data_IF_692292602605
#
_entry.id   IF_692292602605
#
_cell.length_a   1.000
_cell.length_b   1.000
_cell.length_c   1.000
_cell.angle_alpha   90.00
_cell.angle_beta   90.00
_cell.angle_gamma   90.00
#
_symmetry.space_group_name_H-M   'P 1'
#
loop_
_entity.id
_entity.type
_entity.pdbx_description
1 polymer ?
#
# COMPACT_ATOMS: atom_id res chain seq x y z
N UNK A 1 56.02 -5.33 7.13
CA UNK A 1 54.59 -4.37 6.57
C UNK A 1 53.49 -5.46 6.48
N UNK A 2 52.23 -5.20 6.78
CA UNK A 2 51.17 -5.82 6.19
C UNK A 2 50.67 -5.54 4.99
N UNK A 3 50.14 -6.55 4.00
CA UNK A 3 49.77 -6.46 2.88
C UNK A 3 48.54 -5.81 2.77
N UNK A 4 47.95 -4.74 1.96
CA UNK A 4 46.09 -3.70 1.83
C UNK A 4 45.81 -4.86 2.04
N UNK A 5 44.66 -5.27 2.53
CA UNK A 5 43.71 -5.73 2.54
C UNK A 5 42.71 -5.48 1.46
N UNK A 6 42.44 -6.18 0.01
CA UNK A 6 41.95 -6.23 -1.03
C UNK A 6 40.11 -6.77 -0.51
N UNK A 7 39.54 -6.24 0.39
CA UNK A 7 38.52 -6.30 0.54
C UNK A 7 37.53 -5.80 -0.67
N UNK A 8 36.50 -6.57 -1.17
CA UNK A 8 35.92 -6.27 -2.19
C UNK A 8 34.86 -5.10 -2.19
N UNK A 9 35.11 -3.74 -2.87
CA UNK A 9 34.07 -2.96 -2.58
C UNK A 9 32.76 -3.58 -3.06
N UNK A 10 32.02 -2.70 -2.02
CA UNK A 10 30.67 -3.61 -2.20
C UNK A 10 30.49 -2.35 -2.97
N UNK A 11 29.21 -3.08 -3.87
CA UNK A 11 28.97 -2.04 -5.09
C UNK A 11 27.62 -1.22 -4.63
N UNK A 12 28.64 -0.03 -4.78
CA UNK A 12 27.67 1.31 -4.49
C UNK A 12 26.49 1.34 -5.83
N UNK A 13 25.41 0.62 -5.83
CA UNK A 13 24.53 0.85 -6.50
C UNK A 13 24.34 2.45 -7.13
N UNK A 14 24.94 2.82 -8.49
CA UNK A 14 25.64 4.04 -8.78
C UNK A 14 23.31 4.54 -9.23
N UNK A 15 23.48 5.96 -8.52
CA UNK A 15 22.09 6.79 -8.06
C UNK A 15 21.69 6.66 -9.26
N UNK A 16 22.20 6.91 -10.28
CA UNK A 16 21.61 7.00 -11.85
C UNK A 16 21.36 5.67 -12.77
N UNK A 17 21.06 4.53 -12.27
CA UNK A 17 20.93 3.44 -13.11
C UNK A 17 19.01 4.09 -13.36
N UNK A 18 18.17 3.62 -14.40
CA UNK A 18 17.02 3.92 -14.78
C UNK A 18 16.32 2.61 -14.24
N UNK A 19 15.37 3.54 -13.44
CA UNK A 19 14.45 2.10 -12.25
C UNK A 19 13.60 1.20 -13.72
N UNK A 20 13.92 0.29 -13.25
CA UNK A 20 13.30 -1.00 -14.07
C UNK A 20 12.01 -0.67 -14.18
N UNK A 21 11.32 -1.43 -15.80
CA UNK A 21 9.59 -1.95 -15.71
C UNK A 21 8.96 -1.66 -14.45
N UNK A 22 9.67 -2.73 -13.82
CA UNK A 22 8.59 -3.24 -12.72
C UNK A 22 8.20 -2.05 -11.30
N UNK A 23 9.43 -1.58 -11.36
CA UNK A 23 9.45 -0.80 -10.05
C UNK A 23 8.67 0.73 -10.61
N UNK A 24 9.45 1.41 -12.18
CA UNK A 24 8.07 2.20 -12.29
C UNK A 24 6.43 1.72 -12.34
N UNK A 25 6.01 0.61 -12.53
CA UNK A 25 4.85 0.08 -12.44
C UNK A 25 4.27 0.08 -10.72
N UNK A 26 5.11 -0.78 -9.73
CA UNK A 26 4.90 -0.49 -8.78
C UNK A 26 4.83 0.77 -7.90
N UNK A 27 5.75 1.85 -8.45
CA UNK A 27 5.43 3.20 -8.23
C UNK A 27 3.89 3.96 -8.59
N UNK A 28 3.71 3.52 -9.89
CA UNK A 28 2.53 3.79 -10.41
C UNK A 28 1.22 3.50 -9.58
N UNK A 29 0.98 2.25 -9.36
CA UNK A 29 0.28 1.46 -8.66
C UNK A 29 -0.20 1.97 -6.88
N UNK A 30 1.14 2.00 -6.53
CA UNK A 30 1.27 3.22 -4.81
C UNK A 30 0.52 4.66 -5.42
N UNK A 31 0.99 4.77 -6.68
CA UNK A 31 0.99 6.79 -6.78
C UNK A 31 -0.97 6.60 -6.85
N UNK A 32 -1.04 5.78 -7.57
CA UNK A 32 -3.00 5.44 -8.23
C UNK A 32 -3.89 5.03 -6.14
N UNK A 33 -2.80 4.00 -5.81
CA UNK A 33 -3.79 3.60 -4.28
C UNK A 33 -3.80 5.03 -3.33
N UNK A 34 -2.15 5.13 -3.41
CA UNK A 34 -2.53 6.86 -2.56
C UNK A 34 -3.30 7.76 -2.56
N UNK A 35 -3.74 7.49 -4.27
CA UNK A 35 -4.07 9.33 -4.74
C UNK A 35 -5.69 8.82 -4.18
N UNK A 36 -6.56 7.71 -4.49
CA UNK A 36 -7.59 7.10 -4.04
C UNK A 36 -8.12 7.28 -2.94
N UNK A 37 -6.92 6.78 -2.10
CA UNK A 37 -7.00 6.56 -0.64
C UNK A 37 -6.83 7.80 0.15
N UNK A 38 -6.48 8.98 -0.36
CA UNK A 38 -6.35 10.27 -0.40
C UNK A 38 -7.80 10.66 -0.44
N UNK A 39 -8.80 10.45 -1.42
CA UNK A 39 -10.00 11.04 -1.15
C UNK A 39 -11.06 10.97 0.28
N UNK A 40 -10.34 10.24 1.12
CA UNK A 40 -11.20 9.53 2.20
C UNK A 40 -10.91 11.10 3.35
N UNK A 41 -10.07 12.27 2.66
CA UNK A 41 -10.15 13.10 3.58
C UNK A 41 -11.39 14.19 3.47
N UNK A 42 -12.16 13.63 1.83
CA UNK A 42 -13.24 14.45 1.62
C UNK A 42 -14.52 13.70 2.48
N UNK A 43 -14.00 12.76 2.72
CA UNK A 43 -15.43 12.18 3.46
C UNK A 43 -14.86 12.20 5.36
N UNK A 44 -14.25 12.78 5.25
CA UNK A 44 -13.69 13.18 7.03
C UNK A 44 -14.48 14.63 7.26
N UNK A 45 -14.62 15.35 6.28
CA UNK A 45 -15.23 16.43 6.38
C UNK A 45 -16.91 17.07 5.75
N UNK A 46 -17.20 15.86 4.93
CA UNK A 46 -17.99 15.52 4.12
C UNK A 46 -19.91 15.39 5.57
N UNK A 47 -20.83 16.07 5.31
CA UNK A 47 -22.37 16.14 5.65
C UNK A 47 -22.56 14.83 6.04
N UNK A 48 -22.91 14.55 7.19
CA UNK A 48 -23.97 13.58 8.05
C UNK A 48 -24.57 13.38 7.06
N UNK A 49 -25.70 14.47 6.57
CA UNK A 49 -26.59 14.00 5.44
C UNK A 49 -26.02 12.80 4.08
N UNK A 50 -25.00 13.55 3.71
CA UNK A 50 -24.38 12.86 2.37
C UNK A 50 -23.53 11.31 2.90
N UNK A 51 -23.07 11.20 4.56
CA UNK A 51 -22.94 10.02 4.63
C UNK A 51 -24.01 8.88 4.65
N UNK A 52 -25.32 9.23 5.02
CA UNK A 52 -26.34 8.60 5.05
C UNK A 52 -26.80 8.12 3.67
N UNK A 53 -26.67 9.21 3.32
CA UNK A 53 -27.08 8.94 1.66
C UNK A 53 -26.05 7.92 0.84
N UNK A 54 -24.96 8.22 1.05
CA UNK A 54 -23.61 7.14 0.54
C UNK A 54 -23.99 5.87 1.20
N UNK A 55 -23.87 5.49 2.04
CA UNK A 55 -24.16 4.72 3.01
C UNK A 55 -25.75 3.70 2.46
N UNK A 56 -26.72 3.87 1.91
CA UNK A 56 -28.06 3.91 1.67
C UNK A 56 -27.96 3.72 0.33
N UNK A 57 -27.27 4.27 -0.44
CA UNK A 57 -26.75 4.14 -2.14
C UNK A 57 -25.96 2.44 -2.02
N UNK A 58 -25.03 2.43 -1.38
CA UNK A 58 -24.12 1.25 -0.84
C UNK A 58 -24.76 0.13 -0.31
N UNK A 59 -26.06 0.04 -0.17
CA UNK A 59 -27.04 -1.23 -0.27
C UNK A 59 -27.27 -1.81 1.81
N UNK A 60 -26.74 -0.23 2.68
CA UNK A 60 -26.66 -1.14 4.07
C UNK A 60 -28.20 -0.03 4.48
N UNK A 61 -28.45 -1.41 5.23
CA UNK A 61 -29.75 -0.94 6.03
C UNK A 61 -29.63 0.34 7.19
N UNK A 62 -30.43 1.00 6.79
CA UNK A 62 -30.45 2.13 7.97
C UNK A 62 -28.90 2.13 8.74
N UNK A 63 -28.47 3.74 7.90
CA UNK A 63 -26.98 4.31 8.88
C UNK A 63 -27.10 4.35 10.32
N UNK A 64 -26.81 3.85 10.99
CA UNK A 64 -27.48 4.65 12.83
C UNK A 64 -26.95 5.82 12.93
N UNK A 65 -28.23 6.29 13.26
CA UNK A 65 -28.22 8.00 13.59
C UNK A 65 -27.55 8.71 14.44
N UNK A 66 -25.90 7.96 14.78
CA UNK A 66 -25.45 8.94 16.15
C UNK A 66 -24.17 9.71 16.11
N UNK A 67 -24.47 10.69 16.97
CA UNK A 67 -23.17 11.29 17.09
C UNK A 67 -21.58 10.23 17.09
N UNK A 68 -21.57 9.12 17.79
CA UNK A 68 -20.72 8.43 17.70
C UNK A 68 -20.12 7.50 16.37
N UNK A 69 -21.49 7.27 15.51
CA UNK A 69 -21.16 6.84 14.42
C UNK A 69 -20.25 7.73 13.70
N UNK A 70 -20.76 9.12 13.46
CA UNK A 70 -20.25 9.87 12.58
C UNK A 70 -19.21 10.03 13.32
N UNK A 71 -18.34 10.17 13.81
CA UNK A 71 -17.35 10.54 15.18
C UNK A 71 -16.08 9.27 14.38
N UNK A 72 -16.64 8.12 14.46
CA UNK A 72 -15.66 7.21 14.54
C UNK A 72 -15.51 7.15 13.08
N UNK A 73 -16.33 6.89 11.56
CA UNK A 73 -16.64 7.28 10.50
C UNK A 73 -15.66 8.56 9.89
N UNK A 74 -16.04 9.58 10.61
CA UNK A 74 -14.80 10.64 9.89
C UNK A 74 -13.21 10.54 10.80
N UNK A 75 -12.98 9.92 11.82
CA UNK A 75 -11.99 9.20 12.64
C UNK A 75 -11.56 7.94 11.23
N UNK A 76 -12.12 7.22 11.30
CA UNK A 76 -11.36 6.15 9.96
C UNK A 76 -11.14 6.70 8.78
N UNK A 77 -12.31 8.13 8.65
CA UNK A 77 -11.51 8.21 6.85
C UNK A 77 -10.28 9.75 7.23
N UNK A 78 -9.89 9.82 8.11
CA UNK A 78 -8.65 10.59 8.40
C UNK A 78 -7.47 9.65 9.10
N UNK A 79 -7.50 8.47 9.05
CA UNK A 79 -6.58 7.54 9.19
C UNK A 79 -6.17 7.01 7.85
N UNK A 80 -7.34 6.58 6.68
CA UNK A 80 -7.15 5.89 5.29
C UNK A 80 -6.90 7.38 4.80
N UNK A 81 -6.99 9.01 4.86
CA UNK A 81 -5.90 9.51 4.47
C UNK A 81 -4.75 9.43 4.53
N UNK A 82 -4.47 10.00 6.03
CA UNK A 82 -3.02 9.86 6.40
C UNK A 82 -2.54 8.93 5.88
N UNK A 83 -2.93 7.31 5.40
CA UNK A 83 -2.10 5.85 4.79
C UNK A 83 -2.06 6.63 3.12
N UNK A 84 -3.34 7.39 2.75
CA UNK A 84 -2.63 7.84 1.56
C UNK A 84 -1.61 8.75 1.42
N UNK A 85 -1.56 9.59 1.85
CA UNK A 85 -0.13 10.47 2.13
C UNK A 85 1.13 9.78 2.34
N UNK A 86 1.37 8.35 3.26
CA UNK A 86 2.06 7.76 3.35
C UNK A 86 2.59 6.81 2.30
N UNK A 87 1.44 6.61 1.63
CA UNK A 87 1.66 5.75 0.30
C UNK A 87 2.65 6.70 -0.90
N UNK A 88 1.42 7.61 -0.88
CA UNK A 88 2.71 8.93 -1.61
C UNK A 88 4.38 9.38 -1.27
N UNK A 89 4.59 9.35 0.01
CA UNK A 89 5.87 9.71 0.78
C UNK A 89 6.51 8.74 -0.16
N UNK A 90 6.30 7.39 0.31
CA UNK A 90 6.97 6.39 -0.34
C UNK A 90 7.56 6.35 -1.92
N UNK A 91 6.79 6.77 -2.67
CA UNK A 91 6.87 6.58 -3.85
C UNK A 91 8.00 7.73 -3.88
N UNK A 92 8.29 8.56 -3.39
CA UNK A 92 9.56 9.69 -3.70
C UNK A 92 10.78 9.03 -3.98
N UNK A 93 10.98 8.02 -2.99
CA UNK A 93 12.35 7.30 -3.08
C UNK A 93 12.03 6.17 -2.45
N UNK A 94 11.72 5.08 -3.51
CA UNK A 94 11.12 4.21 -2.95
C UNK A 94 12.05 3.03 -2.73
N UNK A 95 13.52 3.14 -2.93
CA UNK A 95 14.87 2.32 -2.66
C UNK A 95 15.12 2.41 -0.90
N UNK A 96 15.01 4.06 -0.61
CA UNK A 96 15.53 4.22 0.60
C UNK A 96 13.99 3.69 1.49
N UNK A 97 13.15 3.71 1.31
CA UNK A 97 11.85 3.76 1.90
C UNK A 97 11.57 2.25 1.64
N UNK A 98 11.90 1.00 1.06
CA UNK A 98 11.60 0.13 0.75
C UNK A 98 11.44 -1.27 2.19
N UNK A 99 12.53 -0.75 3.29
CA UNK A 99 11.90 -1.61 4.83
C UNK A 99 10.41 -0.92 5.13
N UNK A 100 10.50 -0.07 4.83
CA UNK A 100 8.88 0.67 5.58
C UNK A 100 7.97 0.42 4.19
N UNK A 101 8.07 0.38 3.12
CA UNK A 101 7.06 -0.35 2.67
C UNK A 101 6.55 -1.98 2.30
N UNK A 102 7.94 -2.97 2.90
CA UNK A 102 8.09 -4.00 2.65
C UNK A 102 6.60 -4.34 4.38
N UNK A 103 7.02 -3.43 5.47
CA UNK A 103 6.24 -3.62 6.78
C UNK A 103 4.65 -3.82 5.80
N UNK A 104 4.81 -2.14 5.52
CA UNK A 104 3.23 -2.03 5.33
C UNK A 104 2.45 -2.66 4.04
N UNK A 105 3.06 -3.61 3.47
CA UNK A 105 2.61 -4.50 2.85
C UNK A 105 1.88 -5.88 3.31
N UNK A 106 3.11 -6.41 3.78
CA UNK A 106 2.43 -7.36 4.75
C UNK A 106 1.80 -7.34 5.79
N UNK A 107 1.79 -5.55 6.47
CA UNK A 107 1.04 -5.09 7.87
C UNK A 107 -0.59 -5.12 7.03
N UNK A 108 -0.46 -4.85 5.64
CA UNK A 108 -2.10 -4.86 5.00
C UNK A 108 -2.81 -6.20 4.87
N UNK A 109 -1.95 -7.39 4.16
CA UNK A 109 -2.01 -8.72 4.27
C UNK A 109 -2.71 -9.13 5.68
N UNK A 110 -1.86 -8.51 6.65
CA UNK A 110 -2.57 -9.20 7.99
C UNK A 110 -3.76 -8.59 8.45
N UNK A 111 -3.75 -6.82 8.16
CA UNK A 111 -5.00 -6.04 8.06
C UNK A 111 -6.15 -7.07 7.68
N UNK A 112 -6.15 -7.35 6.08
CA UNK A 112 -6.74 -8.10 5.65
C UNK A 112 -7.93 -9.76 6.03
N UNK A 113 -6.92 -10.24 6.52
CA UNK A 113 -7.27 -11.44 7.98
C UNK A 113 -7.79 -10.95 8.83
N UNK A 114 -7.26 -9.72 9.69
CA UNK A 114 -8.13 -9.99 10.64
C UNK A 114 -9.46 -9.19 10.52
N UNK A 115 -9.66 -7.78 9.76
CA UNK A 115 -11.00 -7.67 9.08
C UNK A 115 -11.69 -8.78 8.84
N UNK A 116 -11.67 -9.61 8.09
CA UNK A 116 -12.74 -11.21 7.51
C UNK A 116 -13.05 -11.34 8.78
N UNK A 117 -12.28 -11.70 10.19
CA UNK A 117 -12.96 -11.74 11.89
C UNK A 117 -13.86 -11.13 12.01
N UNK A 118 -13.23 -9.57 12.05
CA UNK A 118 -14.35 -8.43 12.82
C UNK A 118 -15.57 -8.46 12.08
N UNK A 119 -15.13 -8.23 10.91
CA UNK A 119 -16.52 -8.45 9.78
C UNK A 119 -17.62 -9.56 9.83
N UNK A 120 -17.18 -10.68 10.46
CA UNK A 120 -18.13 -11.93 10.43
C UNK A 120 -18.59 -11.67 11.90
N UNK A 121 -17.79 -10.96 12.18
CA UNK A 121 -19.32 -10.39 13.98
C UNK A 121 -20.04 -9.34 13.92
N UNK A 122 -20.07 -8.31 12.87
CA UNK A 122 -20.71 -7.33 12.84
C UNK A 122 -21.91 -7.35 11.82
N UNK A 123 -22.48 -8.35 11.92
CA UNK A 123 -23.33 -8.68 10.80
C UNK A 123 -23.65 -7.73 9.68
N UNK A 124 -22.91 -7.39 8.95
CA UNK A 124 -23.01 -6.60 7.84
C UNK A 124 -23.59 -7.93 6.45
N UNK A 125 -23.18 -6.96 5.57
CA UNK A 125 -24.06 -7.53 4.02
C UNK A 125 -22.59 -8.53 4.02
N UNK A 126 -22.87 -9.70 3.33
CA UNK A 126 -22.28 -10.90 2.97
C UNK A 126 -21.06 -10.12 2.14
N UNK A 127 -21.77 -9.56 0.98
CA UNK A 127 -20.90 -8.73 -0.18
C UNK A 127 -20.16 -7.83 0.02
N UNK A 128 -20.28 -7.51 1.08
CA UNK A 128 -19.35 -6.40 1.90
C UNK A 128 -17.96 -6.92 2.34
N UNK A 129 -18.13 -7.97 3.73
CA UNK A 129 -17.28 -8.80 4.59
C UNK A 129 -16.59 -9.51 3.63
N UNK A 130 -16.87 -9.94 2.61
CA UNK A 130 -16.32 -10.85 1.35
C UNK A 130 -15.31 -9.46 0.63
N UNK A 131 -15.73 -8.54 0.09
CA UNK A 131 -15.36 -7.53 -0.46
C UNK A 131 -14.64 -6.98 -0.34
N UNK A 132 -14.67 -6.82 0.91
CA UNK A 132 -13.51 -5.53 1.93
C UNK A 132 -12.23 -6.22 2.23
N UNK A 133 -12.16 -7.02 3.23
CA UNK A 133 -11.55 -8.34 3.53
C UNK A 133 -10.86 -8.63 2.55
N UNK A 134 -11.55 -9.48 1.32
CA UNK A 134 -10.37 -10.27 0.23
C UNK A 134 -9.59 -8.91 -0.85
N UNK A 135 -10.34 -7.61 -1.33
CA UNK A 135 -9.74 -6.69 -1.76
C UNK A 135 -8.49 -6.42 -0.84
N UNK A 136 -8.46 -6.25 0.84
CA UNK A 136 -6.95 -5.41 1.17
C UNK A 136 -6.25 -6.87 1.46
N UNK A 137 -6.12 -8.06 1.57
CA UNK A 137 -5.71 -9.45 1.27
C UNK A 137 -4.96 -9.06 0.05
N UNK A 138 -6.02 -9.08 -1.03
CA UNK A 138 -5.03 -9.20 -2.44
C UNK A 138 -4.09 -7.88 -3.13
N UNK A 139 -4.66 -6.74 -2.43
CA UNK A 139 -4.28 -5.76 -2.21
C UNK A 139 -2.40 -5.76 -2.03
N UNK A 140 -2.49 -6.02 -1.08
CA UNK A 140 -1.37 -7.01 -0.04
C UNK A 140 -0.29 -7.86 -0.72
N UNK A 141 -0.77 -8.79 -1.02
CA UNK A 141 -0.49 -9.79 -1.56
C UNK A 141 0.37 -9.22 -3.09
N UNK A 142 -0.54 -8.43 -3.93
CA UNK A 142 0.13 -7.58 -5.11
C UNK A 142 1.31 -6.78 -4.82
N UNK A 143 0.87 -5.61 -4.01
CA UNK A 143 2.03 -4.92 -3.33
C UNK A 143 3.68 -5.83 -3.06
N UNK A 144 3.15 -7.13 -2.17
CA UNK A 144 4.01 -7.95 -1.89
C UNK A 144 4.69 -8.85 -3.18
N UNK A 145 4.00 -9.08 -4.16
CA UNK A 145 4.74 -9.60 -5.57
C UNK A 145 5.14 -8.88 -6.39
N UNK A 146 4.50 -7.67 -6.42
CA UNK A 146 5.41 -6.41 -7.61
C UNK A 146 6.65 -5.75 -6.71
N UNK A 147 6.59 -5.92 -5.70
CA UNK A 147 8.08 -5.44 -4.90
C UNK A 147 9.48 -6.82 -5.09
N UNK A 148 8.82 -7.98 -5.12
CA UNK A 148 10.08 -8.92 -5.53
C UNK A 148 10.26 -9.11 -6.71
N UNK A 149 9.02 -8.80 -7.78
CA UNK A 149 9.71 -8.57 -9.00
C UNK A 149 10.78 -7.58 -9.49
N UNK A 150 10.23 -6.35 -8.72
CA UNK A 150 10.91 -5.29 -8.69
C UNK A 150 12.50 -5.35 -8.43
N UNK A 151 12.83 -6.56 -7.00
CA UNK A 151 14.21 -7.10 -6.74
C UNK A 151 14.83 -8.31 -7.78
N UNK A 152 13.82 -9.04 -8.26
CA UNK A 152 14.53 -9.71 -9.12
C UNK A 152 15.00 -9.27 -10.76
N UNK A 153 14.15 -8.47 -11.07
CA UNK A 153 14.24 -7.68 -12.50
C UNK A 153 15.63 -6.90 -12.48
N UNK A 154 16.59 -6.26 -10.81
CA UNK A 154 17.75 -5.90 -11.14
C UNK A 154 19.30 -6.01 -11.94
N UNK A 155 19.54 -5.25 -12.60
CA UNK A 155 20.52 -5.62 -13.50
C UNK A 155 20.87 -7.11 -13.81
N UNK A 156 20.58 -6.99 -15.15
CA UNK A 156 20.91 -8.61 -16.01
C UNK A 156 22.74 -7.98 -16.55
N UNK A 157 23.23 -7.38 -15.95
CA UNK A 157 24.39 -6.07 -16.23
C UNK A 157 25.66 -6.99 -16.35
N UNK A 158 25.90 -7.77 -15.17
CA UNK A 158 27.50 -8.17 -14.87
C UNK A 158 27.58 -9.25 -15.99
N UNK A 159 26.90 -10.09 -16.94
CA UNK A 159 27.35 -11.47 -17.12
C UNK A 159 28.01 -11.48 -18.91
N UNK A 160 27.29 -10.17 -19.33
CA UNK A 160 27.99 -9.70 -20.94
C UNK A 160 29.61 -9.21 -20.57
N UNK A 161 30.01 -8.02 -20.23
CA UNK A 161 30.97 -8.00 -19.28
C UNK A 161 32.38 -8.70 -19.28
N UNK A 162 32.06 -9.85 -18.27
CA UNK A 162 32.71 -11.31 -18.24
C UNK A 162 33.53 -11.88 -19.01
N UNK A 163 32.47 -11.75 -20.86
CA UNK A 163 33.22 -12.69 -21.83
C UNK A 163 33.78 -11.86 -22.69
N UNK A 164 33.90 -10.83 -22.62
CA UNK A 164 34.25 -10.19 -23.06
C UNK A 164 36.36 -9.05 -22.57
N UNK A 165 36.24 -9.59 -21.45
CA UNK A 165 37.71 -9.45 -20.86
C UNK A 165 38.46 -10.78 -20.75
#
# INVERSE_FOLDING_TARGET
MPEPSNAPASPIRSRDAEPSIHERRLVLLLRGVGSITLLAFAAAVMPEKWMVEAAEALGFETFPYSPLTFYLARKLSLLYGFVGVALLFVTIDLDRYRPLFRYLAWGTMAIGVLQLVVDAQSSLPSWWTLGESTSTFLGGLLIVWMNRMALTAGPAFDADQKINA
#
